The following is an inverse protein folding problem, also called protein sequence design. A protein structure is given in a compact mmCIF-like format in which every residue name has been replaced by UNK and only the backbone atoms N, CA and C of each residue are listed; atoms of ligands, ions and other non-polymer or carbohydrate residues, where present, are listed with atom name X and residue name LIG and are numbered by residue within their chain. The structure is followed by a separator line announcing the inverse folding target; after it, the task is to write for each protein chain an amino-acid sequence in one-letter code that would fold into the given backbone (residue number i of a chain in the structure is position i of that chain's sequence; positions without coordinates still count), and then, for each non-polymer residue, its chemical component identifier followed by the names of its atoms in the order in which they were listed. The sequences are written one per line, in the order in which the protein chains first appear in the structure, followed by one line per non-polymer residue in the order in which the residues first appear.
data_IF_671689591651
#
_entry.id   IF_671689591651
#
_cell.length_a   1.000
_cell.length_b   1.000
_cell.length_c   1.000
_cell.angle_alpha   90.00
_cell.angle_beta   90.00
_cell.angle_gamma   90.00
#
_symmetry.space_group_name_H-M   'P 1'
#
loop_
_entity.id
_entity.type
_entity.pdbx_description
1 polymer ?
#
# COMPACT_ATOMS: atom_id res chain seq x y z
N UNK A 1 4.14 -10.40 -17.84
CA UNK A 1 3.67 -11.00 -19.06
C UNK A 1 3.60 -10.40 -20.28
N UNK A 2 2.53 -9.11 -20.56
CA UNK A 2 2.24 -8.33 -21.70
C UNK A 2 3.77 -7.88 -22.62
N UNK A 3 4.52 -7.09 -21.23
CA UNK A 3 5.77 -6.43 -22.41
C UNK A 3 6.52 -7.39 -22.64
N UNK A 4 6.75 -9.18 -22.76
CA UNK A 4 7.24 -9.94 -23.01
C UNK A 4 6.63 -10.74 -24.81
N UNK A 5 5.52 -10.48 -24.63
CA UNK A 5 4.29 -11.09 -25.99
C UNK A 5 5.34 -10.64 -27.17
N UNK A 6 5.36 -9.38 -27.42
CA UNK A 6 6.26 -9.37 -29.05
C UNK A 6 7.49 -10.17 -29.36
N UNK A 7 8.06 -10.24 -28.31
CA UNK A 7 9.26 -11.10 -28.28
C UNK A 7 9.06 -12.33 -28.30
N UNK A 8 8.43 -13.05 -27.69
CA UNK A 8 7.74 -14.13 -27.95
C UNK A 8 7.04 -14.43 -29.39
N UNK A 9 6.06 -13.46 -29.59
CA UNK A 9 5.95 -13.92 -31.17
C UNK A 9 6.66 -13.88 -32.05
N UNK A 10 8.09 -12.84 -32.34
CA UNK A 10 8.97 -12.69 -32.91
C UNK A 10 9.69 -14.17 -33.08
N UNK A 11 10.00 -14.61 -31.49
CA UNK A 11 10.19 -15.92 -31.61
C UNK A 11 9.90 -17.22 -32.46
N UNK A 12 8.75 -17.28 -31.66
CA UNK A 12 7.40 -18.03 -32.52
C UNK A 12 7.11 -18.34 -33.98
N UNK A 13 7.26 -17.12 -34.48
CA UNK A 13 7.53 -17.09 -36.09
C UNK A 13 8.66 -17.57 -36.52
N UNK A 14 9.64 -16.88 -36.17
CA UNK A 14 11.15 -17.75 -36.45
C UNK A 14 11.22 -18.70 -36.13
N UNK A 15 11.02 -19.61 -34.95
CA UNK A 15 10.92 -21.28 -34.70
C UNK A 15 10.44 -21.76 -36.05
N UNK A 16 9.03 -21.26 -36.30
CA UNK A 16 7.84 -21.75 -37.26
C UNK A 16 8.91 -21.64 -38.92
N UNK A 17 8.25 -20.54 -39.31
CA UNK A 17 9.19 -20.51 -40.43
C UNK A 17 10.70 -21.19 -40.49
N UNK A 18 11.71 -21.55 -40.20
CA UNK A 18 13.21 -21.89 -40.16
C UNK A 18 12.63 -23.19 -40.06
N UNK A 19 11.94 -23.68 -39.29
CA UNK A 19 12.09 -25.03 -39.08
C UNK A 19 10.78 -25.93 -39.46
N UNK A 20 9.99 -25.48 -39.91
CA UNK A 20 8.48 -26.12 -40.28
C UNK A 20 7.63 -26.44 -39.24
N UNK A 21 7.61 -25.61 -38.31
CA UNK A 21 6.60 -26.03 -37.58
C UNK A 21 5.56 -25.25 -37.68
N UNK A 22 4.32 -26.05 -37.15
CA UNK A 22 3.05 -25.15 -37.37
C UNK A 22 2.61 -24.39 -36.49
N UNK A 23 2.53 -24.64 -35.38
CA UNK A 23 2.44 -23.93 -33.68
C UNK A 23 3.49 -23.97 -33.19
N UNK A 24 3.19 -23.14 -32.06
CA UNK A 24 3.54 -23.81 -30.50
C UNK A 24 3.46 -23.22 -29.25
N UNK A 25 3.75 -23.58 -28.10
CA UNK A 25 3.29 -23.14 -27.01
C UNK A 25 4.16 -23.08 -25.72
N UNK A 26 3.51 -21.84 -24.85
CA UNK A 26 4.52 -22.26 -23.59
C UNK A 26 3.92 -22.33 -22.49
N UNK A 27 4.10 -23.32 -21.65
CA UNK A 27 3.51 -23.48 -20.48
C UNK A 27 4.57 -23.31 -19.07
N UNK A 28 4.15 -22.51 -18.03
CA UNK A 28 4.88 -22.71 -16.94
C UNK A 28 4.18 -22.88 -15.90
N UNK A 29 5.42 -23.47 -15.31
CA UNK A 29 5.09 -24.26 -13.68
C UNK A 29 4.28 -23.23 -12.57
N UNK A 30 3.11 -23.47 -12.56
CA UNK A 30 2.28 -22.11 -10.97
C UNK A 30 1.84 -23.51 -10.18
N UNK A 31 1.98 -22.97 -8.55
CA UNK A 31 1.89 -24.10 -7.73
C UNK A 31 1.80 -25.30 -7.85
N UNK A 32 0.60 -26.34 -8.53
CA UNK A 32 0.60 -27.52 -8.63
C UNK A 32 0.89 -27.91 -9.91
N UNK A 33 0.46 -26.82 -11.12
CA UNK A 33 0.19 -27.53 -12.57
C UNK A 33 1.32 -26.80 -13.68
N UNK A 34 0.75 -27.05 -14.53
CA UNK A 34 1.59 -26.48 -15.91
C UNK A 34 0.35 -25.32 -16.42
N UNK A 35 0.72 -24.59 -16.34
CA UNK A 35 -0.33 -23.70 -17.39
C UNK A 35 0.21 -22.67 -18.19
N UNK A 36 -0.92 -23.10 -19.46
CA UNK A 36 -0.10 -22.30 -20.49
C UNK A 36 0.13 -20.66 -20.58
N UNK A 37 0.57 -19.96 -21.06
CA UNK A 37 1.11 -18.61 -21.30
C UNK A 37 0.82 -18.19 -22.60
N UNK A 38 1.28 -18.59 -23.35
CA UNK A 38 1.46 -18.52 -24.37
C UNK A 38 0.99 -19.17 -25.95
N UNK A 39 0.48 -18.66 -26.94
CA UNK A 39 0.32 -19.60 -28.25
C UNK A 39 0.82 -18.84 -28.86
N UNK A 40 1.77 -19.43 -29.85
CA UNK A 40 2.03 -18.61 -31.25
C UNK A 40 1.89 -19.29 -32.56
N UNK A 41 1.64 -18.87 -33.84
CA UNK A 41 1.48 -19.23 -34.78
C UNK A 41 -0.02 -20.24 -34.92
N UNK A 42 -0.75 -19.94 -34.15
CA UNK A 42 -2.28 -20.87 -34.41
C UNK A 42 -2.95 -20.64 -35.22
N UNK A 43 -3.13 -19.06 -35.92
CA UNK A 43 -4.24 -18.56 -36.43
C UNK A 43 -4.23 -19.47 -37.98
N UNK A 44 -5.55 -19.81 -38.06
CA UNK A 44 -5.58 -20.40 -39.40
C UNK A 44 -5.01 -22.06 -39.41
N UNK A 45 -4.60 -22.59 -38.36
CA UNK A 45 -3.92 -24.00 -37.83
C UNK A 45 -4.82 -24.81 -36.73
N UNK A 46 -5.35 -23.85 -36.05
CA UNK A 46 -5.91 -24.32 -35.11
C UNK A 46 -7.93 -24.12 -34.98
N UNK A 47 -8.64 -24.15 -34.60
CA UNK A 47 -10.27 -24.49 -34.40
C UNK A 47 -10.45 -23.28 -33.05
N UNK A 48 -11.10 -22.48 -32.75
CA UNK A 48 -11.56 -21.85 -31.72
C UNK A 48 -11.52 -22.69 -30.35
N UNK A 49 -12.35 -24.09 -30.51
CA UNK A 49 -12.21 -25.08 -29.11
C UNK A 49 -10.91 -25.76 -29.24
N UNK A 50 -10.01 -25.51 -30.26
CA UNK A 50 -8.91 -26.45 -29.91
C UNK A 50 -7.67 -25.04 -28.99
N UNK A 51 -8.05 -24.08 -29.84
CA UNK A 51 -6.83 -22.47 -28.89
C UNK A 51 -7.82 -22.95 -27.72
N UNK A 52 -9.19 -22.73 -27.47
CA UNK A 52 -9.76 -22.94 -25.97
C UNK A 52 -9.00 -24.05 -24.84
N UNK A 53 -9.14 -24.95 -25.66
CA UNK A 53 -8.60 -26.11 -24.91
C UNK A 53 -6.74 -26.67 -24.63
N UNK A 54 -6.10 -25.77 -25.11
CA UNK A 54 -4.19 -25.53 -25.23
C UNK A 54 -4.55 -24.27 -24.54
N UNK A 55 -5.26 -23.43 -24.22
CA UNK A 55 -5.21 -21.91 -22.99
C UNK A 55 -5.50 -22.70 -21.34
N UNK A 56 -6.26 -23.54 -21.84
CA UNK A 56 -6.73 -24.59 -20.81
C UNK A 56 -6.31 -25.57 -20.23
N UNK A 57 -5.16 -25.92 -20.96
CA UNK A 57 -4.98 -26.99 -20.94
C UNK A 57 -3.95 -27.00 -19.74
N UNK A 58 -3.91 -27.76 -18.35
CA UNK A 58 -3.49 -28.08 -17.23
C UNK A 58 -2.63 -29.65 -17.51
N UNK A 59 -1.47 -29.62 -17.28
CA UNK A 59 -0.78 -31.22 -17.46
C UNK A 59 -0.18 -31.34 -15.91
N UNK A 60 -1.15 -32.33 -15.63
CA UNK A 60 -0.29 -33.20 -13.96
C UNK A 60 1.20 -33.28 -13.52
N UNK A 61 1.31 -32.76 -12.33
CA UNK A 61 2.59 -32.69 -12.08
C UNK A 61 3.32 -34.39 -11.47
N UNK A 62 2.46 -35.22 -12.27
CA UNK A 62 2.92 -36.40 -11.80
C UNK A 62 2.65 -37.53 -12.98
N UNK A 63 3.00 -38.76 -12.58
CA UNK A 63 2.94 -39.74 -14.08
C UNK A 63 1.97 -39.84 -14.79
N UNK A 64 0.64 -39.29 -14.23
CA UNK A 64 -0.98 -39.25 -15.17
C UNK A 64 -0.40 -37.80 -16.64
N UNK A 65 0.18 -36.89 -16.19
CA UNK A 65 0.88 -35.78 -16.93
C UNK A 65 1.82 -36.48 -18.25
N UNK A 66 1.94 -37.64 -18.36
CA UNK A 66 2.78 -38.32 -19.04
C UNK A 66 4.15 -37.63 -19.72
N UNK A 67 3.86 -37.47 -21.09
CA UNK A 67 5.64 -37.10 -21.51
C UNK A 67 5.55 -35.97 -21.20
N UNK A 68 4.84 -34.84 -21.03
CA UNK A 68 5.07 -33.54 -20.52
C UNK A 68 5.35 -33.74 -19.26
N UNK A 69 5.17 -34.48 -18.16
CA UNK A 69 5.84 -34.62 -16.57
C UNK A 69 7.14 -35.09 -17.47
N UNK A 70 7.20 -35.90 -17.98
CA UNK A 70 8.32 -37.20 -18.23
C UNK A 70 9.43 -36.23 -18.43
N UNK A 71 9.15 -34.95 -19.27
CA UNK A 71 10.37 -33.86 -19.71
C UNK A 71 10.64 -32.93 -18.92
N UNK A 72 9.62 -32.27 -18.11
CA UNK A 72 9.84 -31.83 -17.26
C UNK A 72 10.70 -31.95 -16.32
N UNK A 73 10.89 -33.92 -15.87
CA UNK A 73 10.64 -34.43 -14.38
C UNK A 73 12.72 -34.93 -14.99
N UNK A 74 13.03 -35.03 -15.92
CA UNK A 74 14.38 -35.44 -16.83
C UNK A 74 14.53 -34.54 -16.97
N UNK A 75 14.27 -33.28 -17.09
CA UNK A 75 15.13 -32.49 -17.55
C UNK A 75 15.83 -32.17 -19.09
N UNK A 76 15.08 -32.98 -20.08
CA UNK A 76 15.43 -33.61 -21.61
C UNK A 76 14.40 -33.48 -22.25
N UNK A 77 14.80 -32.62 -23.13
CA UNK A 77 13.61 -32.47 -24.36
C UNK A 77 13.70 -33.98 -25.22
N UNK A 78 12.20 -33.91 -25.28
CA UNK A 78 11.75 -34.90 -25.63
C UNK A 78 11.36 -34.34 -27.43
N UNK A 79 11.10 -35.38 -28.69
CA UNK A 79 10.62 -35.34 -29.41
C UNK A 79 10.10 -36.52 -29.89
N UNK A 80 8.77 -37.05 -30.17
CA UNK A 80 7.79 -37.70 -31.02
C UNK A 80 7.47 -37.61 -32.35
N UNK A 81 7.36 -38.59 -33.21
CA UNK A 81 7.00 -38.32 -33.82
C UNK A 81 5.28 -39.49 -33.84
N UNK A 82 4.13 -39.02 -33.82
CA UNK A 82 3.11 -40.61 -33.68
C UNK A 82 2.56 -40.79 -34.71
N UNK A 83 3.07 -42.23 -34.35
CA UNK A 83 2.49 -43.34 -34.93
C UNK A 83 1.36 -44.37 -34.38
N UNK A 84 0.04 -44.23 -35.12
CA UNK A 84 -1.00 -44.57 -34.84
C UNK A 84 -0.66 -46.36 -34.93
N UNK A 85 0.03 -46.99 -34.93
CA UNK A 85 -0.01 -48.41 -35.04
C UNK A 85 0.79 -48.58 -33.27
N UNK A 86 1.33 -48.15 -32.27
CA UNK A 86 2.61 -48.46 -31.24
C UNK A 86 1.78 -48.24 -30.45
N UNK A 87 0.11 -47.40 -29.68
CA UNK A 87 -0.16 -47.08 -28.11
C UNK A 87 0.22 -45.61 -28.25
N UNK A 88 -0.74 -45.20 -26.81
CA UNK A 88 0.10 -43.72 -26.69
C UNK A 88 0.59 -44.14 -24.86
N UNK A 89 1.73 -43.19 -24.69
CA UNK A 89 2.48 -43.60 -23.28
C UNK A 89 1.45 -43.49 -22.50
N UNK A 90 0.13 -42.36 -22.30
CA UNK A 90 -0.53 -42.44 -21.50
C UNK A 90 -1.87 -41.79 -22.07
N UNK A 91 -2.81 -41.59 -20.99
CA UNK A 91 -4.09 -41.18 -21.46
C UNK A 91 -4.42 -39.65 -21.81
N UNK A 92 -3.50 -38.98 -20.91
CA UNK A 92 -2.93 -37.51 -21.24
C UNK A 92 -2.65 -37.40 -22.45
N UNK A 93 -1.64 -37.70 -23.03
CA UNK A 93 -0.58 -37.84 -24.35
C UNK A 93 -1.65 -38.15 -25.42
N UNK A 94 -2.84 -39.63 -24.96
CA UNK A 94 -3.54 -39.88 -26.26
C UNK A 94 -4.45 -38.36 -26.48
N UNK A 95 -5.44 -37.90 -25.43
CA UNK A 95 -6.44 -36.95 -25.63
C UNK A 95 -5.74 -35.63 -25.85
N UNK A 96 -4.46 -35.32 -25.66
CA UNK A 96 -3.92 -34.12 -26.15
C UNK A 96 -3.75 -34.60 -28.16
N UNK A 97 -3.09 -35.64 -27.81
CA UNK A 97 -3.09 -35.58 -29.60
C UNK A 97 -4.20 -35.88 -30.24
N UNK A 98 -5.25 -36.48 -29.93
CA UNK A 98 -6.32 -36.67 -30.43
C UNK A 98 -7.11 -35.60 -31.25
N UNK A 99 -7.59 -34.61 -29.39
CA UNK A 99 -7.86 -33.87 -29.73
C UNK A 99 -7.36 -32.59 -30.64
N UNK A 100 -6.05 -31.87 -30.62
CA UNK A 100 -5.51 -31.20 -31.19
C UNK A 100 -5.01 -31.98 -32.74
N UNK A 101 -5.01 -33.18 -32.91
CA UNK A 101 -4.82 -33.80 -34.36
C UNK A 101 -3.08 -33.72 -34.78
N UNK A 102 -2.15 -33.83 -33.58
CA UNK A 102 -0.88 -33.72 -33.76
C UNK A 102 -0.17 -34.92 -34.88
N UNK A 103 0.79 -34.96 -35.54
CA UNK A 103 1.46 -35.75 -36.27
C UNK A 103 3.10 -36.00 -35.15
N UNK A 104 3.38 -34.67 -34.98
CA UNK A 104 4.63 -34.54 -34.15
C UNK A 104 4.94 -33.83 -33.40
N UNK A 105 5.11 -33.57 -32.09
CA UNK A 105 5.42 -32.69 -31.14
C UNK A 105 6.98 -32.85 -30.41
N UNK A 106 7.82 -31.88 -30.15
CA UNK A 106 8.82 -31.88 -29.66
C UNK A 106 8.45 -30.38 -28.37
N UNK A 107 9.30 -30.99 -27.14
CA UNK A 107 8.71 -30.31 -25.61
C UNK A 107 10.04 -30.06 -25.16
N UNK A 108 10.51 -28.95 -25.64
CA UNK A 108 11.61 -28.68 -24.30
C UNK A 108 11.75 -28.33 -23.36
N UNK A 109 12.10 -28.83 -22.16
CA UNK A 109 12.00 -27.67 -21.11
C UNK A 109 12.48 -27.00 -21.13
N UNK A 110 11.88 -25.70 -20.42
CA UNK A 110 12.47 -24.11 -19.68
C UNK A 110 13.17 -24.68 -18.92
N UNK A 111 14.48 -24.02 -19.21
CA UNK A 111 15.38 -24.61 -17.66
C UNK A 111 16.65 -23.23 -17.57
N UNK A 112 16.05 -22.55 -16.14
CA UNK A 112 17.05 -21.72 -15.54
C UNK A 112 18.06 -22.20 -14.09
N UNK A 113 19.09 -22.11 -14.05
CA UNK A 113 19.73 -22.45 -13.01
C UNK A 113 19.64 -23.85 -12.37
N UNK A 114 19.66 -24.86 -13.58
CA UNK A 114 19.55 -26.15 -13.00
C UNK A 114 18.37 -26.23 -12.93
N UNK A 115 16.96 -25.78 -12.85
CA UNK A 115 15.75 -25.91 -12.09
C UNK A 115 14.70 -25.31 -13.90
N UNK A 116 13.92 -26.57 -13.91
CA UNK A 116 12.79 -26.45 -14.97
C UNK A 116 11.57 -25.64 -14.34
N UNK A 117 11.30 -24.67 -14.91
CA UNK A 117 10.48 -23.83 -14.82
C UNK A 117 9.22 -23.78 -15.47
N UNK A 118 8.86 -24.69 -16.82
CA UNK A 118 8.28 -24.97 -17.66
C UNK A 118 8.49 -25.57 -18.79
N UNK A 119 7.59 -25.66 -20.07
CA UNK A 119 7.58 -26.59 -21.02
C UNK A 119 7.72 -25.24 -22.54
N UNK A 120 8.07 -25.74 -23.22
CA UNK A 120 7.74 -24.95 -24.74
C UNK A 120 7.75 -26.48 -25.18
N UNK A 121 6.51 -25.89 -26.53
CA UNK A 121 5.57 -27.17 -27.42
C UNK A 121 5.90 -26.56 -28.68
N UNK A 122 6.12 -27.62 -29.71
CA UNK A 122 6.30 -27.44 -30.71
C UNK A 122 6.11 -27.89 -31.40
N UNK A 123 4.92 -27.91 -32.50
CA UNK A 123 3.52 -28.96 -32.81
C UNK A 123 3.86 -28.74 -34.80
N UNK A 124 3.28 -30.10 -34.79
CA UNK A 124 3.22 -29.78 -36.57
C UNK A 124 1.91 -30.82 -37.08
N UNK A 125 0.95 -30.51 -37.23
CA UNK A 125 -0.39 -30.68 -38.33
C UNK A 125 -0.24 -30.87 -39.35
N UNK A 126 0.09 -30.72 -40.51
CA UNK A 126 -0.16 -30.64 -41.63
C UNK A 126 0.95 -31.69 -42.11
N UNK A 127 2.48 -31.38 -41.76
CA UNK A 127 3.43 -32.24 -42.10
C UNK A 127 4.10 -33.12 -41.50
N UNK A 128 5.37 -34.19 -42.10
CA UNK A 128 5.88 -35.02 -41.35
C UNK A 128 7.41 -34.04 -41.29
N UNK A 129 7.45 -33.43 -40.23
CA UNK A 129 8.57 -32.55 -39.29
C UNK A 129 9.87 -33.55 -39.39
N UNK A 130 10.76 -33.34 -40.13
CA UNK A 130 12.22 -33.92 -39.87
C UNK A 130 13.33 -33.08 -38.78
N UNK A 131 12.77 -33.14 -37.99
CA UNK A 131 13.77 -32.04 -37.03
C UNK A 131 14.83 -33.11 -36.91
N UNK A 132 16.15 -32.16 -37.51
CA UNK A 132 17.16 -32.97 -36.96
C UNK A 132 17.93 -33.41 -35.66
N UNK A 133 19.06 -33.70 -35.20
CA UNK A 133 19.44 -33.05 -33.63
C UNK A 133 20.26 -31.72 -33.81
N UNK A 134 20.18 -31.37 -34.94
CA UNK A 134 20.92 -30.21 -35.20
C UNK A 134 19.80 -29.14 -35.23
N UNK A 135 18.88 -28.98 -35.71
CA UNK A 135 17.51 -28.40 -35.89
C UNK A 135 16.94 -28.12 -34.55
N UNK A 136 16.93 -29.23 -33.45
CA UNK A 136 16.80 -29.72 -31.85
C UNK A 136 17.43 -28.50 -30.79
N UNK A 137 18.63 -28.79 -31.10
CA UNK A 137 19.60 -27.69 -30.26
C UNK A 137 19.44 -26.61 -31.01
N UNK A 138 19.45 -25.94 -31.95
CA UNK A 138 18.88 -24.69 -32.07
C UNK A 138 17.43 -24.03 -31.19
N UNK A 139 16.25 -25.17 -31.53
CA UNK A 139 15.33 -24.51 -30.73
C UNK A 139 15.69 -24.25 -29.57
N UNK A 140 16.25 -25.23 -28.91
CA UNK A 140 17.04 -25.26 -27.26
C UNK A 140 17.34 -24.00 -27.25
N UNK A 141 18.33 -23.43 -27.72
CA UNK A 141 19.30 -22.12 -27.69
C UNK A 141 17.76 -21.12 -27.53
N UNK A 142 17.19 -21.20 -28.76
CA UNK A 142 15.94 -19.70 -28.46
C UNK A 142 15.35 -20.20 -27.17
N UNK A 143 14.94 -21.17 -26.89
CA UNK A 143 13.96 -21.53 -25.74
C UNK A 143 14.88 -20.99 -24.35
N UNK A 144 15.75 -21.30 -24.47
CA UNK A 144 16.65 -20.99 -23.30
C UNK A 144 16.84 -19.02 -22.88
N UNK A 145 16.80 -18.74 -24.34
CA UNK A 145 17.11 -17.27 -23.83
C UNK A 145 15.90 -16.87 -24.10
N UNK A 146 14.85 -16.93 -24.03
CA UNK A 146 13.07 -16.78 -23.35
C UNK A 146 13.17 -17.17 -22.45
N UNK A 147 13.52 -18.35 -21.86
CA UNK A 147 13.59 -18.14 -20.55
C UNK A 147 14.17 -17.26 -19.38
N UNK A 148 15.48 -17.01 -20.34
CA UNK A 148 16.46 -15.82 -19.44
C UNK A 148 15.81 -14.68 -19.22
N UNK A 149 14.54 -14.35 -20.47
CA UNK A 149 14.20 -12.80 -20.68
C UNK A 149 12.52 -13.10 -20.07
N UNK A 150 12.12 -14.16 -19.28
CA UNK A 150 11.05 -14.59 -18.84
C UNK A 150 11.05 -14.30 -17.37
N UNK A 151 12.27 -14.82 -17.23
CA UNK A 151 13.01 -14.89 -15.98
C UNK A 151 13.46 -13.71 -14.85
N UNK A 152 14.07 -12.87 -15.77
CA UNK A 152 14.51 -11.45 -15.50
C UNK A 152 13.24 -10.66 -15.14
N UNK A 153 12.58 -10.59 -16.37
CA UNK A 153 11.09 -9.96 -15.65
C UNK A 153 10.21 -10.34 -14.56
N UNK A 154 10.34 -11.39 -14.59
CA UNK A 154 9.61 -11.77 -12.97
C UNK A 154 10.49 -11.42 -12.20
N UNK A 155 11.85 -11.54 -11.97
CA UNK A 155 12.61 -11.08 -10.93
C UNK A 155 12.47 -9.81 -10.76
N UNK A 156 12.82 -8.47 -11.83
CA UNK A 156 12.33 -7.32 -11.83
C UNK A 156 11.14 -6.66 -11.14
N UNK A 157 9.95 -7.70 -11.44
CA UNK A 157 8.52 -7.27 -11.25
C UNK A 157 8.51 -7.63 -9.48
N UNK A 158 9.37 -8.92 -8.87
CA UNK A 158 9.39 -9.04 -7.58
C UNK A 158 9.70 -7.93 -6.87
N UNK A 159 11.52 -7.88 -7.42
CA UNK A 159 11.90 -6.56 -7.16
C UNK A 159 11.07 -5.49 -6.73
N UNK A 160 10.80 -4.96 -7.48
CA UNK A 160 9.89 -3.81 -7.56
C UNK A 160 8.61 -3.74 -7.01
N UNK A 161 7.82 -5.00 -6.44
CA UNK A 161 7.04 -5.18 -5.15
C UNK A 161 7.19 -5.49 -3.91
N UNK A 162 8.43 -5.41 -3.89
CA UNK A 162 9.27 -5.79 -2.24
C UNK A 162 9.79 -4.01 -2.19
N UNK A 163 10.42 -3.57 -3.52
CA UNK A 163 10.54 -2.23 -3.30
C UNK A 163 9.03 -1.38 -2.77
N UNK A 164 8.38 -1.53 -3.62
CA UNK A 164 7.12 -0.50 -3.27
C UNK A 164 6.70 -1.17 -2.07
N UNK A 165 6.46 -1.93 -1.46
CA UNK A 165 6.15 -2.42 -0.08
C UNK A 165 7.30 -2.08 1.02
N UNK A 166 8.56 -1.61 0.57
CA UNK A 166 9.50 -1.26 1.48
C UNK A 166 9.11 0.28 2.07
N UNK A 167 9.21 1.06 0.80
CA UNK A 167 8.78 2.36 0.56
C UNK A 167 7.84 2.44 1.13
N UNK A 168 6.65 2.03 1.10
CA UNK A 168 5.30 2.35 1.65
C UNK A 168 5.19 2.10 3.20
N UNK A 169 6.21 0.96 3.99
CA UNK A 169 6.64 1.22 5.48
C UNK A 169 7.50 2.03 6.03
N UNK A 170 7.87 2.53 5.03
CA UNK A 170 9.00 3.64 5.20
C UNK A 170 7.96 5.04 5.90
N UNK A 171 7.46 5.06 4.61
CA UNK A 171 6.63 6.84 4.42
C UNK A 171 5.73 6.48 5.46
N UNK A 172 5.56 5.59 6.32
CA UNK A 172 3.80 5.21 7.37
C UNK A 172 4.53 5.25 8.33
N UNK A 173 6.33 5.26 8.74
CA UNK A 173 6.59 5.84 9.87
C UNK A 173 7.37 7.29 9.78
N UNK A 174 7.84 7.74 8.76
CA UNK A 174 8.45 8.98 8.62
C UNK A 174 7.93 10.23 7.63
N UNK A 175 8.14 11.37 7.86
CA UNK A 175 7.25 12.14 7.09
C UNK A 175 8.43 11.93 5.34
N UNK A 176 7.39 12.19 4.13
CA UNK A 176 8.15 11.72 3.07
C UNK A 176 9.52 12.38 2.88
N UNK A 177 9.72 13.71 2.79
CA UNK A 177 10.91 14.63 2.71
C UNK A 177 11.49 14.32 3.84
N UNK A 178 11.58 13.68 4.96
CA UNK A 178 12.45 13.14 6.32
C UNK A 178 13.11 12.26 5.84
N UNK A 179 11.68 11.21 5.27
CA UNK A 179 12.38 9.82 4.37
C UNK A 179 13.46 9.80 3.22
N UNK A 180 13.31 10.65 2.54
CA UNK A 180 14.15 10.93 1.10
C UNK A 180 15.35 11.06 1.67
N UNK A 181 15.61 12.51 2.43
CA UNK A 181 16.81 12.85 3.35
C UNK A 181 17.53 11.70 3.83
N UNK A 182 17.05 10.81 4.29
CA UNK A 182 17.42 9.71 5.23
C UNK A 182 17.98 8.67 4.80
N UNK A 183 17.44 8.55 3.26
CA UNK A 183 17.50 7.62 2.40
C UNK A 183 18.85 8.26 1.89
N UNK A 184 19.06 9.23 1.12
CA UNK A 184 19.90 10.28 0.59
C UNK A 184 21.66 10.62 1.41
N UNK A 185 21.48 10.62 2.82
CA UNK A 185 22.16 10.80 3.53
C UNK A 185 22.31 10.16 4.42
N UNK A 186 21.72 9.25 5.18
CA UNK A 186 21.89 8.37 6.43
C UNK A 186 21.43 8.73 7.25
N UNK A 187 21.26 9.68 7.52
CA UNK A 187 20.43 10.74 8.62
C UNK A 187 19.65 11.67 8.15
N UNK A 188 19.21 12.53 9.42
CA UNK A 188 18.26 13.93 8.75
C UNK A 188 17.99 14.74 10.22
N UNK A 189 18.78 15.92 9.69
CA UNK A 189 19.02 16.82 10.11
C UNK A 189 17.73 17.59 10.82
N UNK A 190 17.53 17.72 12.46
CA UNK A 190 16.82 18.83 13.16
C UNK A 190 16.55 20.09 13.04
N UNK A 191 15.43 20.33 12.30
CA UNK A 191 15.01 21.68 11.81
C UNK A 191 14.51 22.77 12.75
N UNK A 192 14.53 23.72 12.83
CA UNK A 192 13.94 24.77 13.38
C UNK A 192 13.04 25.14 13.01
N UNK A 193 11.37 25.05 13.47
CA UNK A 193 10.20 25.82 12.90
C UNK A 193 9.83 27.02 14.06
N UNK A 194 9.65 28.47 13.38
CA UNK A 194 9.52 29.63 14.04
C UNK A 194 7.79 29.87 14.59
N UNK A 195 7.32 28.79 13.83
CA UNK A 195 5.48 28.66 14.50
C UNK A 195 4.79 27.69 13.92
N UNK A 196 4.89 26.95 14.57
CA UNK A 196 4.03 25.30 14.26
C UNK A 196 2.88 25.69 15.39
N UNK A 197 1.73 24.66 15.41
CA UNK A 197 0.47 24.24 16.09
C UNK A 197 0.43 22.99 16.59
N UNK A 198 0.87 23.24 17.88
CA UNK A 198 0.66 21.48 18.33
C UNK A 198 -0.42 20.80 19.32
N UNK A 199 -1.02 19.91 18.90
CA UNK A 199 -2.69 19.49 19.45
C UNK A 199 -2.34 18.38 20.44
N UNK A 200 -2.30 18.36 21.37
CA UNK A 200 -2.70 17.08 22.77
C UNK A 200 -4.34 17.00 22.75
N UNK A 201 -4.17 15.33 22.88
CA UNK A 201 -5.80 15.05 23.38
C UNK A 201 -5.30 14.07 24.38
N UNK A 202 -6.52 13.56 25.23
CA UNK A 202 -6.59 12.86 26.63
C UNK A 202 -7.96 12.39 26.86
N UNK A 203 -7.86 11.12 26.89
CA UNK A 203 -9.42 10.76 27.20
C UNK A 203 -9.50 10.72 28.66
N UNK A 204 -10.45 11.58 29.42
CA UNK A 204 -10.78 11.68 30.21
C UNK A 204 -11.21 10.45 31.38
N UNK A 205 -10.77 9.66 32.21
CA UNK A 205 -11.36 8.51 33.47
C UNK A 205 -11.02 7.37 32.29
N UNK A 206 -10.01 7.85 31.54
CA UNK A 206 -9.34 6.17 31.10
C UNK A 206 -9.30 5.09 31.24
N UNK A 207 -7.96 5.20 32.65
CA UNK A 207 -8.07 4.76 33.46
C UNK A 207 -9.14 3.35 34.33
N UNK A 208 -9.98 4.40 35.06
CA UNK A 208 -11.22 3.90 35.48
C UNK A 208 -12.35 2.78 34.38
N UNK A 209 -12.51 3.30 32.97
CA UNK A 209 -12.95 2.25 32.14
C UNK A 209 -12.54 1.33 31.81
N UNK A 210 -11.07 1.47 31.68
CA UNK A 210 -10.21 0.54 30.87
C UNK A 210 -9.89 -0.65 31.67
N UNK A 211 -10.38 -0.82 33.32
CA UNK A 211 -10.49 -1.53 34.60
C UNK A 211 -11.88 -2.40 34.03
N UNK A 212 -12.46 -1.58 33.76
CA UNK A 212 -13.86 -2.52 33.25
C UNK A 212 -13.92 -3.44 32.02
N UNK A 213 -12.92 -3.03 31.01
CA UNK A 213 -13.21 -3.53 29.53
C UNK A 213 -11.86 -4.89 29.99
N UNK A 214 -12.04 -5.63 28.67
CA UNK A 214 -10.85 -6.41 28.11
C UNK A 214 -9.55 -5.74 27.89
N UNK A 215 -8.08 -5.93 27.96
CA UNK A 215 -7.41 -5.47 26.95
C UNK A 215 -7.74 -5.58 25.96
N UNK A 216 -8.09 -6.34 24.97
CA UNK A 216 -8.66 -6.51 23.39
C UNK A 216 -9.78 -5.40 23.34
N UNK A 217 -11.03 -5.40 24.17
CA UNK A 217 -11.90 -4.70 23.60
C UNK A 217 -11.26 -2.73 23.93
N UNK A 218 -10.50 -2.80 24.88
CA UNK A 218 -9.72 -1.47 25.09
C UNK A 218 -9.06 -0.98 23.86
N UNK A 219 -8.16 -1.97 23.70
CA UNK A 219 -7.76 -1.58 22.52
C UNK A 219 -8.27 -1.35 21.25
N UNK A 220 -8.91 -2.34 20.68
CA UNK A 220 -10.03 -1.97 19.96
C UNK A 220 -10.73 -0.64 19.99
N UNK A 221 -11.29 -0.40 20.83
CA UNK A 221 -12.16 1.20 21.09
C UNK A 221 -11.13 2.27 21.30
N UNK A 222 -10.00 2.16 21.49
CA UNK A 222 -8.65 3.47 21.21
C UNK A 222 -8.21 3.57 19.86
N UNK A 223 -8.03 2.23 19.64
CA UNK A 223 -8.27 2.44 17.81
C UNK A 223 -8.97 3.06 17.02
N UNK A 224 -10.16 2.12 17.23
CA UNK A 224 -11.21 3.24 16.54
C UNK A 224 -10.90 4.80 16.68
N UNK A 225 -10.66 5.16 17.64
CA UNK A 225 -10.80 6.55 17.87
C UNK A 225 -9.68 7.19 16.95
N UNK A 226 -8.58 6.45 17.03
CA UNK A 226 -7.73 7.36 16.70
C UNK A 226 -7.12 6.91 15.53
N UNK A 227 -7.97 5.91 14.68
CA UNK A 227 -8.19 5.94 13.54
C UNK A 227 -8.65 7.07 12.76
N UNK A 228 -10.04 7.47 13.30
CA UNK A 228 -10.67 8.15 12.91
C UNK A 228 -9.79 9.69 13.33
N UNK A 229 -8.81 9.61 14.14
CA UNK A 229 -8.29 11.12 14.17
C UNK A 229 -7.32 11.21 13.53
N UNK A 230 -6.34 9.82 12.98
CA UNK A 230 -5.93 10.12 11.53
C UNK A 230 -6.16 10.62 10.03
N UNK A 231 -7.43 10.13 10.29
CA UNK A 231 -8.18 10.50 8.95
C UNK A 231 -8.48 11.99 8.45
N UNK A 232 -9.14 12.45 10.64
CA UNK A 232 -8.82 13.91 10.40
C UNK A 232 -7.99 14.88 10.12
N UNK A 233 -7.01 14.32 10.63
CA UNK A 233 -5.38 14.92 10.83
C UNK A 233 -5.03 15.17 9.71
N UNK A 234 -5.29 14.12 9.00
CA UNK A 234 -4.64 13.73 7.05
C UNK A 234 -5.86 14.64 6.11
N UNK A 235 -6.55 14.88 6.78
CA UNK A 235 -7.85 16.36 5.87
C UNK A 235 -7.25 17.39 6.10
N UNK A 236 -6.48 17.97 7.29
CA UNK A 236 -6.19 19.28 7.52
C UNK A 236 -4.68 19.55 7.85
N UNK A 237 -4.19 18.94 6.76
CA UNK A 237 -2.63 18.77 6.61
C UNK A 237 -1.90 18.56 7.88
N UNK A 238 -1.83 17.98 9.24
CA UNK A 238 -1.85 17.79 10.46
C UNK A 238 -0.87 16.56 10.34
N UNK A 239 0.56 16.90 11.03
CA UNK A 239 1.32 15.99 11.00
C UNK A 239 0.90 14.77 12.19
N UNK A 240 0.95 13.58 12.32
CA UNK A 240 0.43 12.96 13.50
C UNK A 240 2.11 12.54 13.65
N UNK A 241 2.03 12.97 15.23
CA UNK A 241 3.78 12.82 15.77
C UNK A 241 3.85 11.31 16.44
N UNK A 242 2.69 11.20 17.45
CA UNK A 242 2.69 9.78 18.46
C UNK A 242 1.51 9.37 18.77
N UNK A 243 1.01 8.36 19.61
CA UNK A 243 0.07 8.09 20.66
C UNK A 243 0.96 7.89 21.61
N UNK A 244 0.23 8.67 22.92
CA UNK A 244 1.36 8.71 24.27
C UNK A 244 0.01 8.09 25.54
N UNK A 245 0.04 6.61 25.07
CA UNK A 245 -1.09 5.80 26.08
C UNK A 245 -2.19 6.40 25.49
N UNK A 246 -3.15 6.61 26.51
CA UNK A 246 -4.31 7.34 25.92
C UNK A 246 -4.27 8.95 25.12
N UNK A 247 -3.26 9.37 24.79
CA UNK A 247 -3.25 10.68 24.57
C UNK A 247 -2.83 10.59 23.26
N UNK A 248 -3.25 11.49 22.18
CA UNK A 248 -2.84 11.17 20.83
C UNK A 248 -2.36 13.15 20.21
N UNK A 249 -1.40 12.65 19.80
CA UNK A 249 -0.53 14.14 19.11
C UNK A 249 -0.52 14.45 18.12
N UNK A 250 -0.80 15.56 17.39
CA UNK A 250 -0.47 15.87 16.28
C UNK A 250 0.36 17.71 16.01
N UNK A 251 0.64 18.36 14.58
CA UNK A 251 0.60 19.23 14.58
C UNK A 251 0.57 19.65 13.20
N UNK A 252 0.35 20.90 13.14
CA UNK A 252 0.30 21.40 11.51
C UNK A 252 1.40 22.75 11.52
N UNK A 253 1.83 22.87 10.64
CA UNK A 253 2.92 23.64 9.86
C UNK A 253 4.46 22.71 9.88
N UNK A 254 4.51 21.41 10.05
CA UNK A 254 5.42 20.24 9.95
C UNK A 254 4.59 19.17 9.02
N UNK A 255 5.38 18.59 8.45
CA UNK A 255 7.07 18.89 8.21
C UNK A 255 7.41 19.98 7.31
N UNK A 256 6.19 20.76 6.65
CA UNK A 256 6.48 21.63 5.56
C UNK A 256 5.68 22.74 6.78
N UNK A 257 6.28 24.31 6.31
CA UNK A 257 5.88 25.02 6.94
C UNK A 257 4.96 25.38 6.28
N UNK A 258 3.93 26.21 6.79
CA UNK A 258 2.38 27.08 6.08
C UNK A 258 1.78 28.17 6.99
N UNK A 259 1.11 28.80 6.68
CA UNK A 259 0.81 29.67 7.57
C UNK A 259 -0.87 29.75 8.09
N UNK A 260 -1.31 28.60 8.00
CA UNK A 260 -2.43 27.96 8.08
C UNK A 260 -2.73 27.26 9.22
N UNK A 261 -1.02 26.64 10.05
CA UNK A 261 -1.19 25.64 10.89
C UNK A 261 -2.23 25.84 12.63
N UNK A 262 -2.49 26.98 12.66
CA UNK A 262 -3.23 27.16 13.40
C UNK A 262 -4.52 27.13 13.75
N UNK A 263 -4.99 27.48 12.22
CA UNK A 263 -6.66 27.40 11.43
C UNK A 263 -7.08 25.96 11.04
N UNK A 264 -5.64 25.24 10.88
CA UNK A 264 -5.68 23.82 10.41
C UNK A 264 -6.25 22.92 11.94
N UNK A 265 -4.89 23.28 12.89
CA UNK A 265 -5.52 22.05 14.19
C UNK A 265 -6.40 23.12 14.66
N UNK A 266 -7.61 24.07 14.44
CA UNK A 266 -8.69 24.24 14.89
C UNK A 266 -9.70 23.58 14.36
N UNK A 267 -9.96 23.52 13.30
CA UNK A 267 -10.31 22.61 12.43
C UNK A 267 -10.47 21.18 12.61
N UNK A 268 -9.38 20.69 12.51
CA UNK A 268 -9.56 19.65 13.06
C UNK A 268 -9.98 18.99 14.59
N UNK A 269 -9.49 19.85 15.45
CA UNK A 269 -9.77 19.94 16.53
C UNK A 269 -11.43 20.01 16.85
N UNK A 270 -12.29 20.43 16.21
CA UNK A 270 -13.45 20.91 15.83
C UNK A 270 -14.39 19.66 15.47
N UNK A 271 -14.08 18.82 14.45
CA UNK A 271 -14.39 17.70 13.90
C UNK A 271 -14.10 16.26 15.06
N UNK A 272 -12.58 16.28 15.49
CA UNK A 272 -12.86 15.21 16.90
C UNK A 272 -13.46 15.41 17.61
N UNK A 273 -13.62 16.52 18.34
CA UNK A 273 -14.95 17.18 19.29
C UNK A 273 -16.38 16.65 18.24
N UNK A 274 -16.61 17.26 17.69
CA UNK A 274 -17.89 16.41 16.96
C UNK A 274 -18.08 14.74 16.80
N UNK A 275 -16.97 14.55 16.50
CA UNK A 275 -16.84 12.85 16.57
C UNK A 275 -17.26 11.95 18.04
N UNK A 276 -16.57 12.72 18.97
CA UNK A 276 -16.86 12.52 19.97
C UNK A 276 -17.86 12.54 20.63
N UNK A 277 -18.68 13.58 20.43
CA UNK A 277 -19.74 13.98 21.03
C UNK A 277 -20.79 13.14 20.20
N UNK A 278 -20.52 12.73 19.13
CA UNK A 278 -21.64 11.42 18.89
C UNK A 278 -21.42 10.13 18.67
N UNK A 279 -20.66 10.02 19.56
CA UNK A 279 -20.01 8.57 19.96
C UNK A 279 -20.27 9.06 21.39
N UNK A 280 -20.70 9.98 21.95
CA UNK A 280 -21.17 10.18 24.09
C UNK A 280 -22.30 9.60 23.17
N UNK A 281 -23.16 10.25 22.61
CA UNK A 281 -24.69 9.86 22.66
C UNK A 281 -25.16 8.37 21.91
N UNK A 282 -24.28 8.16 21.34
CA UNK A 282 -24.59 6.82 20.55
C UNK A 282 -24.39 5.77 21.36
N UNK A 283 -23.54 5.88 22.18
CA UNK A 283 -23.18 5.31 23.63
C UNK A 283 -23.99 4.76 24.70
N UNK A 284 -24.43 6.25 24.74
CA UNK A 284 -25.71 6.69 25.90
C UNK A 284 -26.54 6.04 25.52
N UNK A 285 -27.38 6.27 24.07
CA UNK A 285 -28.51 5.59 23.65
C UNK A 285 -28.45 4.00 23.62
N UNK A 286 -27.28 3.66 23.53
CA UNK A 286 -27.04 1.62 24.13
C UNK A 286 -26.94 1.35 25.49
N UNK A 287 -26.68 2.46 26.47
CA UNK A 287 -26.41 1.71 27.65
C UNK A 287 -24.54 1.34 28.02
N UNK A 288 -24.11 2.05 26.96
CA UNK A 288 -22.39 1.64 27.14
C UNK A 288 -21.86 2.87 27.56
N UNK A 289 -20.56 2.24 28.20
CA UNK A 289 -19.93 3.23 29.11
C UNK A 289 -18.98 4.09 27.68
N UNK A 290 -18.46 5.44 27.81
CA UNK A 290 -18.08 6.07 26.86
C UNK A 290 -17.03 7.31 27.30
N UNK A 291 -16.21 7.65 26.75
CA UNK A 291 -15.20 8.82 27.17
C UNK A 291 -14.94 10.15 26.61
N UNK A 292 -14.92 10.87 27.61
CA UNK A 292 -14.66 12.12 27.39
C UNK A 292 -13.42 12.65 26.85
N UNK A 293 -13.43 13.47 26.15
CA UNK A 293 -11.86 14.18 25.52
C UNK A 293 -11.86 15.43 25.70
N UNK A 294 -10.50 15.49 26.23
CA UNK A 294 -9.82 16.84 26.42
C UNK A 294 -9.21 17.12 25.32
N UNK A 295 -9.08 18.50 24.93
CA UNK A 295 -7.96 19.14 23.84
C UNK A 295 -7.71 20.41 23.97
N UNK A 296 -6.64 20.24 23.86
CA UNK A 296 -5.54 21.63 23.90
C UNK A 296 -4.40 21.76 22.53
N UNK A 297 -4.17 23.10 22.70
CA UNK A 297 -3.52 23.74 21.17
C UNK A 297 -2.78 24.88 21.96
N UNK A 298 -1.86 24.68 21.67
CA UNK A 298 -0.64 25.73 21.53
C UNK A 298 -0.02 26.03 20.44
N UNK A 299 0.55 27.17 19.71
CA UNK A 299 1.36 27.72 18.79
C UNK A 299 2.92 28.98 19.32
N UNK A 300 3.70 27.86 18.45
CA UNK A 300 5.03 28.39 18.83
C UNK A 300 6.32 27.79 18.15
N UNK A 301 7.24 28.44 18.47
CA UNK A 301 8.55 27.60 17.89
C UNK A 301 8.88 26.25 18.46
N UNK A 302 9.64 25.31 17.64
CA UNK A 302 9.91 24.20 18.02
C UNK A 302 11.33 23.48 17.08
N UNK A 303 11.99 22.69 17.40
CA UNK A 303 12.58 21.79 16.98
C UNK A 303 11.79 20.63 16.12
N UNK A 304 12.08 19.95 15.14
CA UNK A 304 11.74 18.80 14.34
C UNK A 304 12.54 18.14 13.99
N UNK A 305 12.80 16.48 14.08
CA UNK A 305 13.83 16.21 13.08
C UNK A 305 13.67 14.13 13.62
N UNK A 306 14.22 13.66 13.34
CA UNK A 306 14.49 12.12 13.41
C UNK A 306 15.23 11.87 14.70
N UNK A 307 14.96 10.74 15.79
CA UNK A 307 15.96 10.60 16.86
C UNK A 307 15.69 9.17 16.61
N UNK A 308 17.60 8.64 17.03
CA UNK A 308 17.49 7.19 16.80
C UNK A 308 18.54 6.64 15.90
N UNK A 309 19.10 5.46 15.94
CA UNK A 309 19.91 4.85 15.31
C UNK A 309 19.36 3.56 14.63
N UNK A 310 18.20 2.81 15.07
CA UNK A 310 17.48 1.95 15.02
C UNK A 310 16.02 1.70 14.70
N UNK A 311 15.51 2.67 15.66
CA UNK A 311 13.81 2.76 16.06
C UNK A 311 13.75 4.26 15.63
N UNK A 312 14.17 4.38 14.16
CA UNK A 312 14.06 5.56 13.81
C UNK A 312 12.55 6.60 14.47
N UNK A 313 12.38 7.89 14.89
CA UNK A 313 11.45 8.50 15.23
C UNK A 313 11.40 9.83 14.74
N UNK A 314 10.07 10.21 14.10
CA UNK A 314 10.11 11.77 14.13
C UNK A 314 9.22 12.72 15.22
N UNK A 315 9.54 13.37 15.37
CA UNK A 315 9.55 13.65 16.91
C UNK A 315 9.70 15.41 16.63
N UNK A 316 9.44 16.25 17.74
CA UNK A 316 9.33 17.40 17.64
C UNK A 316 9.79 18.10 19.78
N UNK A 317 10.66 18.50 19.91
CA UNK A 317 11.14 19.11 20.86
C UNK A 317 11.05 20.93 20.89
N UNK A 318 10.93 20.83 22.12
CA UNK A 318 10.40 22.65 22.22
C UNK A 318 9.80 22.95 23.69
N UNK A 319 9.54 24.37 24.12
CA UNK A 319 8.50 24.50 25.28
C UNK A 319 7.18 24.41 24.62
N UNK A 320 6.84 24.75 23.36
CA UNK A 320 5.94 24.82 22.29
C UNK A 320 5.07 23.57 23.14
N UNK A 321 5.67 22.40 23.00
CA UNK A 321 5.37 21.45 23.08
C UNK A 321 4.65 20.94 24.49
N UNK A 322 5.57 21.67 25.65
CA UNK A 322 5.08 21.47 27.04
C UNK A 322 3.72 22.28 27.45
N UNK A 323 4.21 23.56 26.18
CA UNK A 323 2.96 24.42 26.67
C UNK A 323 1.64 23.79 26.30
N UNK A 324 1.46 23.21 24.93
CA UNK A 324 0.03 22.44 24.32
C UNK A 324 -0.29 21.22 25.42
N UNK A 325 0.67 20.60 25.69
CA UNK A 325 0.71 19.84 27.22
C UNK A 325 -0.43 20.07 27.96
N UNK A 326 -0.03 21.26 28.68
CA UNK A 326 -0.65 22.57 29.69
C UNK A 326 -2.43 22.42 28.92
N UNK A 327 -1.88 22.91 27.70
CA UNK A 327 -3.01 23.48 27.30
C UNK A 327 -4.48 22.72 27.60
N UNK A 328 -4.01 20.96 26.56
CA UNK A 328 -4.30 20.17 27.25
C UNK A 328 -4.92 19.47 28.67
N UNK A 329 -4.19 19.36 29.35
CA UNK A 329 -4.83 18.62 30.92
C UNK A 329 -5.32 19.63 31.62
N UNK A 330 -5.20 21.16 31.44
CA UNK A 330 -5.84 21.96 31.91
C UNK A 330 -7.30 22.37 31.25
N UNK A 331 -7.70 21.57 30.27
CA UNK A 331 -8.99 21.30 29.17
C UNK A 331 -10.37 20.58 30.31
N UNK A 332 -11.50 21.57 30.13
CA UNK A 332 -12.68 21.08 30.78
C UNK A 332 -13.11 20.11 29.56
N UNK A 333 -13.20 18.49 29.97
CA UNK A 333 -13.79 17.54 28.70
C UNK A 333 -14.81 18.09 28.44
N UNK A 334 -14.69 18.07 26.36
CA UNK A 334 -15.42 18.08 25.59
C UNK A 334 -15.52 19.34 25.34
N UNK A 335 -14.53 20.70 25.54
CA UNK A 335 -14.07 21.54 24.86
C UNK A 335 -12.68 21.40 24.70
N UNK A 336 -12.46 22.68 23.58
CA UNK A 336 -11.32 22.82 22.29
C UNK A 336 -10.73 23.87 23.50
N UNK A 337 -9.54 23.83 23.89
CA UNK A 337 -8.60 24.65 25.04
C UNK A 337 -7.51 25.17 24.17
N UNK A 338 -7.63 26.42 24.21
CA UNK A 338 -6.16 27.05 23.07
C UNK A 338 -5.36 28.18 24.02
N UNK A 339 -4.11 27.76 24.06
CA UNK A 339 -2.93 29.84 24.68
C UNK A 339 -3.91 30.72 23.84
N UNK A 340 -3.13 31.99 24.48
CA UNK A 340 -3.46 33.26 23.78
C UNK A 340 -2.39 33.36 22.87
N UNK A 341 -1.72 32.61 22.20
CA UNK A 341 -0.86 32.63 21.30
C UNK A 341 -1.51 32.44 19.92
N UNK A 342 -1.60 30.92 20.42
CA UNK A 342 -3.00 30.49 19.31
C UNK A 342 -4.34 31.04 19.04
N UNK A 343 -4.70 31.73 20.18
CA UNK A 343 -5.61 32.57 19.99
C UNK A 343 -5.64 34.12 18.99
N UNK A 344 -4.26 34.64 19.19
CA UNK A 344 -4.10 35.64 18.12
C UNK A 344 -3.90 35.28 16.61
N UNK A 345 -3.34 33.93 16.51
CA UNK A 345 -3.47 33.68 14.88
C UNK A 345 -4.97 33.40 14.33
N UNK A 346 -5.66 33.06 15.30
CA UNK A 346 -7.14 32.65 14.74
C UNK A 346 -8.45 33.27 14.96
N UNK A 347 -8.17 33.95 15.89
CA UNK A 347 -9.49 34.62 16.93
C UNK A 347 -10.44 35.53 15.88
N UNK A 348 -9.71 36.06 14.28
CA UNK A 348 -10.28 36.71 13.54
C UNK A 348 -11.43 35.91 13.03
N UNK A 349 -10.67 34.52 13.09
CA UNK A 349 -12.53 33.64 11.66
C UNK A 349 -13.04 32.33 13.12
N UNK A 350 -12.44 32.79 14.31
CA UNK A 350 -13.31 31.85 15.56
C UNK A 350 -13.72 32.40 16.56
N UNK A 351 -15.19 32.00 17.27
CA UNK A 351 -15.83 32.27 18.16
C UNK A 351 -14.68 31.69 19.66
N UNK A 352 -14.41 32.79 20.00
CA UNK A 352 -13.45 32.34 21.31
C UNK A 352 -13.65 32.80 21.97
N UNK A 353 -13.87 32.48 24.00
CA UNK A 353 -14.09 33.24 25.19
C UNK A 353 -13.06 32.50 26.26
N UNK A 354 -12.78 33.79 26.37
CA UNK A 354 -11.69 34.14 27.90
C UNK A 354 -12.38 33.37 28.39
N UNK A 355 -11.03 32.45 29.30
CA UNK A 355 -11.63 31.74 30.35
C UNK A 355 -10.74 31.64 31.40
N UNK A 356 -10.04 32.75 31.36
CA UNK A 356 -8.47 32.66 32.67
C UNK A 356 -7.59 32.51 32.02
N UNK A 357 -6.47 31.90 33.09
CA UNK A 357 -5.04 31.83 32.91
C UNK A 357 -4.71 30.66 33.91
N UNK A 358 -3.51 29.99 33.35
CA UNK A 358 -2.89 28.77 33.70
C UNK A 358 -1.37 29.48 34.49
N UNK A 359 -0.76 29.00 35.54
CA UNK A 359 0.59 28.88 35.34
C UNK A 359 0.89 28.31 34.77
N UNK A 360 2.34 28.51 33.85
CA UNK A 360 3.14 27.26 33.24
C UNK A 360 4.46 27.49 33.84
N UNK A 361 4.73 26.09 34.22
CA UNK A 361 6.42 26.28 34.40
C UNK A 361 7.32 27.18 33.79
N UNK A 362 8.27 28.07 34.46
CA UNK A 362 8.84 29.02 33.55
C UNK A 362 8.16 29.94 33.00
N UNK A 363 7.01 29.96 32.86
CA UNK A 363 6.39 31.27 31.75
C UNK A 363 5.35 32.21 32.42
N UNK A 364 5.33 31.90 33.68
CA UNK A 364 4.27 32.79 34.35
C UNK A 364 2.85 32.30 34.01
N UNK A 365 2.01 33.17 33.93
CA UNK A 365 0.58 32.82 34.00
C UNK A 365 0.31 32.87 32.31
N UNK A 366 -0.61 32.12 31.25
CA UNK A 366 -0.76 32.09 30.20
C UNK A 366 -2.33 32.00 30.31
N UNK A 367 -2.50 32.82 29.48
CA UNK A 367 -3.89 33.08 28.96
C UNK A 367 -4.21 32.06 27.69
N UNK A 368 -5.93 31.34 28.33
CA UNK A 368 -6.30 30.30 27.56
C UNK A 368 -7.54 30.96 27.32
N UNK A 369 -7.96 30.48 26.08
CA UNK A 369 -9.26 30.67 25.42
C UNK A 369 -9.55 29.39 24.89
N UNK A 370 -11.03 29.11 24.93
CA UNK A 370 -12.33 28.27 24.37
C UNK A 370 -12.61 28.22 23.24
N UNK A 371 -12.44 27.25 22.42
CA UNK A 371 -13.07 27.89 21.04
C UNK A 371 -13.90 26.92 20.60
N UNK A 372 -15.01 28.20 20.29
CA UNK A 372 -16.48 27.64 20.29
C UNK A 372 -16.87 27.20 19.42
N UNK A 373 -16.58 27.44 18.25
CA UNK A 373 -16.46 27.04 16.80
C UNK A 373 -16.13 28.52 15.43
N UNK A 374 -16.76 28.42 14.52
CA UNK A 374 -16.61 29.43 13.39
C UNK A 374 -17.10 30.62 13.80
N UNK A 375 -16.99 31.81 13.26
CA UNK A 375 -17.82 32.82 14.02
C UNK A 375 -18.89 33.04 12.72
N UNK A 376 -20.06 33.52 13.13
CA UNK A 376 -21.49 33.18 11.93
C UNK A 376 -21.03 33.46 10.56
N UNK A 377 -20.53 34.66 10.23
CA UNK A 377 -19.89 35.47 8.65
C UNK A 377 -19.11 34.42 8.12
N UNK A 378 -18.18 33.10 8.77
CA UNK A 378 -17.81 32.27 8.14
C UNK A 378 -18.14 31.10 8.15
N UNK A 379 -19.30 30.31 8.93
CA UNK A 379 -20.09 29.14 8.92
C UNK A 379 -21.01 29.20 8.26
N UNK A 380 -21.10 27.54 7.04
CA UNK A 380 -22.32 28.03 6.81
C UNK A 380 -23.91 27.70 7.59
N UNK A 381 -24.47 28.36 7.33
CA UNK A 381 -25.91 28.55 7.68
C UNK A 381 -25.95 28.83 9.50
N UNK A 382 -24.58 29.49 10.04
CA UNK A 382 -24.50 30.25 10.96
C UNK A 382 -24.15 28.53 12.12
N UNK A 383 -24.05 27.65 11.80
CA UNK A 383 -23.63 26.38 12.35
C UNK A 383 -22.74 26.61 13.48
N UNK A 384 -21.54 27.46 12.97
CA UNK A 384 -20.29 27.53 13.82
C UNK A 384 -19.64 26.03 13.47
N UNK A 385 -19.70 25.29 12.62
CA UNK A 385 -18.95 24.44 12.75
C UNK A 385 -18.29 24.13 11.11
N UNK A 386 -19.39 24.22 10.19
CA UNK A 386 -19.20 24.12 8.16
C UNK A 386 -18.18 25.45 8.24
N UNK A 387 -17.24 25.33 7.53
CA UNK A 387 -16.92 26.73 6.41
C UNK A 387 -17.89 26.90 5.64
N UNK A 388 -17.97 28.13 5.54
CA UNK A 388 -18.51 29.02 4.19
C UNK A 388 -17.76 29.16 3.06
N UNK A 389 -17.73 29.70 1.95
CA UNK A 389 -16.97 30.46 1.21
C UNK A 389 -16.29 31.90 1.67
N UNK A 390 -16.52 32.79 2.48
CA UNK A 390 -15.89 33.52 2.76
C UNK A 390 -15.30 32.99 3.49
N UNK A 391 -15.11 31.88 4.67
CA UNK A 391 -13.70 31.64 5.21
C UNK A 391 -12.70 30.84 4.02
N UNK A 392 -13.05 30.20 3.53
CA UNK A 392 -11.78 29.59 2.28
C UNK A 392 -11.20 30.96 2.16
N UNK A 393 -12.07 32.58 1.33
CA UNK A 393 -11.28 33.30 1.32
C UNK A 393 -10.18 34.11 2.19
N UNK A 394 -10.86 33.74 3.21
CA UNK A 394 -9.79 34.53 4.02
C UNK A 394 -8.65 33.13 4.69
N UNK A 395 -8.64 32.06 3.93
CA UNK A 395 -7.89 30.78 4.80
C UNK A 395 -6.29 31.05 3.98
N UNK A 396 -5.94 31.36 5.15
CA UNK A 396 -4.10 31.35 4.60
C UNK A 396 -4.00 33.23 3.87
N UNK A 397 -4.78 34.13 4.04
CA UNK A 397 -4.42 35.31 4.42
C UNK A 397 -3.86 35.30 5.44
N UNK A 398 -2.48 36.47 5.78
CA UNK A 398 -2.42 36.46 7.03
C UNK A 398 -2.76 36.99 7.92
#
# INVERSE_FOLDING_TARGET
MSSLDPILDEIFEFIVQTFSIDFGFIQLLEKDSFITKKIGNYSNILTEDQVDFVKNLKVPLNKEGGVPYRTYSKKKTFFWKVKKKGGFPSEFDKTLIEYIQLKSFLIVPLIIQNEAIGLAYFTSHHSDVQLTRENIRKIEGFCNQIVGAIYNAKLLEQTETERQKSEKLLLNILPEEVAEELKEKGYSEPVLFESVSVMFTDFKGFTQIAEKLTPQELVKDLDACFVQFDKISERYNLEKLKTIGDSYMCAGGIPKQNKTHAIDCVLAALEIQNFMNMMKKLKEEKGFSYWELRLGIHSGPLVAGVIGEKKFAYDVWGDTVNTASRMESSSTPGKINISGATYNLINHLFNCEYRGEVAAKNKGMVQMYYVNGLKPEYSKEGDGKTPNGKFWEMYGIP
#
